data_IF_606506940619
#
_entry.id   IF_606506940619
#
_cell.length_a   1.000
_cell.length_b   1.000
_cell.length_c   1.000
_cell.angle_alpha   90.00
_cell.angle_beta   90.00
_cell.angle_gamma   90.00
#
_symmetry.space_group_name_H-M   'P 1'
#
loop_
_entity.id
_entity.type
_entity.pdbx_description
1 polymer ?
#
# COMPACT_ATOMS: atom_id res chain seq x y z
N UNK A 1 23.47 -2.46 -5.93
CA UNK A 1 23.34 -1.31 -5.77
C UNK A 1 21.85 -1.19 -5.12
N UNK A 2 21.63 -0.34 -4.52
CA UNK A 2 19.78 -0.37 -3.74
C UNK A 2 19.44 0.95 -5.03
N UNK A 3 18.31 0.95 -5.26
CA UNK A 3 17.53 2.25 -6.36
C UNK A 3 17.24 3.37 -5.33
N UNK A 4 17.12 4.64 -6.00
CA UNK A 4 16.89 5.48 -5.42
C UNK A 4 15.80 5.95 -6.25
N UNK A 5 14.81 6.66 -5.71
CA UNK A 5 13.22 6.75 -6.53
C UNK A 5 13.12 8.43 -6.80
N UNK A 6 13.21 9.40 -8.06
CA UNK A 6 13.59 10.43 -8.73
C UNK A 6 11.87 10.94 -8.28
N UNK A 7 12.04 12.12 -7.94
CA UNK A 7 10.53 12.88 -7.60
C UNK A 7 9.45 12.34 -8.87
N UNK A 8 9.96 12.57 -10.39
CA UNK A 8 9.63 12.15 -11.12
C UNK A 8 9.15 10.88 -11.82
N UNK A 9 9.40 9.89 -11.12
CA UNK A 9 9.51 8.44 -11.09
C UNK A 9 8.24 8.49 -10.04
N UNK A 10 7.89 9.28 -8.79
CA UNK A 10 7.24 9.30 -7.80
C UNK A 10 5.61 10.01 -8.57
N UNK A 11 5.87 10.82 -9.39
CA UNK A 11 4.89 11.46 -10.37
C UNK A 11 3.97 10.44 -11.27
N UNK A 12 5.22 9.91 -12.24
CA UNK A 12 4.94 9.12 -12.89
C UNK A 12 3.53 8.03 -12.34
N UNK A 13 4.47 7.24 -11.42
CA UNK A 13 3.48 6.31 -10.62
C UNK A 13 2.13 6.79 -9.77
N UNK A 14 2.01 7.91 -9.21
CA UNK A 14 1.18 8.71 -9.05
C UNK A 14 0.12 8.87 -9.72
N UNK A 15 0.57 9.41 -10.98
CA UNK A 15 -0.74 9.97 -12.00
C UNK A 15 -0.84 8.59 -12.36
N UNK A 16 -0.93 7.17 -12.50
CA UNK A 16 -0.70 6.54 -13.14
C UNK A 16 -1.82 5.99 -12.58
N UNK A 17 -2.03 5.93 -11.44
CA UNK A 17 -3.03 5.33 -10.28
C UNK A 17 -4.06 6.17 -10.36
N UNK A 18 -3.87 7.31 -10.38
CA UNK A 18 -5.14 8.46 -10.54
C UNK A 18 -6.03 8.26 -11.35
N UNK A 19 -5.13 7.99 -12.42
CA UNK A 19 -6.08 8.18 -14.23
C UNK A 19 -6.85 7.19 -14.25
N UNK A 20 -6.92 6.18 -13.02
CA UNK A 20 -7.76 4.66 -12.93
C UNK A 20 -8.89 4.69 -11.06
N UNK A 21 -8.47 5.68 -10.57
CA UNK A 21 -9.37 6.18 -9.38
C UNK A 21 -10.67 6.53 -10.07
N UNK A 22 -11.90 6.01 -9.44
CA UNK A 22 -13.21 6.39 -10.04
C UNK A 22 -13.04 8.17 -8.75
N UNK A 23 -12.34 7.97 -8.13
CA UNK A 23 -12.92 9.22 -6.95
C UNK A 23 -11.71 9.17 -6.26
N UNK A 24 -11.32 10.40 -5.25
CA UNK A 24 -10.26 10.17 -4.57
C UNK A 24 -10.12 9.91 -2.93
N UNK A 25 -9.07 8.78 -2.89
CA UNK A 25 -9.23 8.24 -1.49
C UNK A 25 -8.69 9.64 -0.32
N UNK A 26 -9.42 9.17 1.16
CA UNK A 26 -8.95 10.28 2.47
C UNK A 26 -8.35 9.33 3.11
N UNK A 27 -8.38 7.85 3.19
CA UNK A 27 -7.60 7.18 4.10
C UNK A 27 -7.02 6.08 3.76
N UNK A 28 -6.05 6.19 3.45
CA UNK A 28 -4.59 5.07 3.54
C UNK A 28 -4.67 4.12 4.10
N UNK A 29 -4.99 2.59 3.81
CA UNK A 29 -4.71 1.59 5.09
C UNK A 29 -4.00 0.49 4.57
N UNK A 30 -2.54 0.40 5.26
CA UNK A 30 -0.99 -0.34 4.61
C UNK A 30 -1.84 -1.82 5.70
N UNK A 31 -2.42 -2.72 4.92
CA UNK A 31 -2.58 -3.98 5.24
C UNK A 31 -1.70 -5.34 5.71
N UNK A 32 -1.07 -5.32 7.23
CA UNK A 32 -0.07 -6.43 7.61
C UNK A 32 -0.37 -7.80 7.31
N UNK A 33 0.29 -8.84 7.47
CA UNK A 33 0.10 -10.39 7.40
C UNK A 33 -0.92 -10.67 8.12
N UNK A 34 -1.84 -11.18 7.26
CA UNK A 34 -2.80 -12.19 8.10
C UNK A 34 -4.43 -11.62 8.30
N UNK A 35 -3.82 -9.85 7.64
CA UNK A 35 -5.37 -9.32 7.65
C UNK A 35 -6.23 -8.99 6.11
N UNK A 36 -5.38 -9.78 4.92
CA UNK A 36 -6.21 -9.41 3.79
C UNK A 36 -7.41 -9.78 3.69
N UNK A 37 -7.70 -10.71 4.62
CA UNK A 37 -9.32 -10.90 4.60
C UNK A 37 -10.46 -9.68 4.71
N UNK A 38 -9.81 -8.85 5.42
CA UNK A 38 -10.24 -7.06 5.61
C UNK A 38 -10.98 -6.72 3.89
N UNK A 39 -10.15 -6.62 3.09
CA UNK A 39 -10.64 -5.95 2.40
C UNK A 39 -11.60 -6.84 1.32
N UNK A 40 -11.67 -8.24 1.44
CA UNK A 40 -12.50 -9.25 1.02
C UNK A 40 -13.94 -8.80 1.49
N UNK A 41 -14.41 -7.91 2.66
CA UNK A 41 -15.29 -7.15 3.11
C UNK A 41 -16.07 -6.27 2.62
N UNK A 42 -15.10 -5.93 1.52
CA UNK A 42 -15.44 -4.46 1.22
C UNK A 42 -15.91 -4.47 -0.32
N UNK A 43 -16.82 -3.40 -0.59
CA UNK A 43 -17.30 -3.01 -2.07
C UNK A 43 -15.68 -2.63 -2.93
N UNK A 44 -14.88 -3.25 -3.55
CA UNK A 44 -13.61 -2.60 -4.13
C UNK A 44 -14.38 -2.13 -5.72
N UNK A 45 -14.36 -0.54 -5.30
CA UNK A 45 -14.61 0.16 -6.94
C UNK A 45 -13.24 0.04 -8.03
N UNK A 46 -11.75 -0.43 -7.35
CA UNK A 46 -10.97 -0.46 -8.17
C UNK A 46 -9.71 -0.98 -7.83
N UNK A 47 -9.25 -1.48 -8.47
CA UNK A 47 -7.74 -2.54 -8.14
C UNK A 47 -6.69 -2.41 -9.27
N UNK A 48 -5.56 -2.14 -8.91
CA UNK A 48 -4.73 -1.64 -9.60
C UNK A 48 -3.50 -2.31 -8.76
N UNK A 49 -2.94 -3.53 -10.10
CA UNK A 49 -1.32 -4.25 -9.88
C UNK A 49 -0.32 -3.59 -9.50
N UNK A 50 0.31 -3.62 -8.40
CA UNK A 50 1.87 -3.12 -8.49
C UNK A 50 2.68 -3.37 -9.66
N UNK A 51 2.86 -4.21 -10.18
CA UNK A 51 3.15 -4.76 -11.90
C UNK A 51 2.78 -3.61 -12.27
N UNK A 52 1.49 -3.11 -12.49
CA UNK A 52 1.38 -2.02 -14.13
C UNK A 52 1.68 -1.32 -13.56
N UNK A 53 2.26 -0.74 -12.14
CA UNK A 53 2.29 0.60 -12.13
C UNK A 53 3.84 0.90 -12.31
N UNK A 54 3.87 2.13 -13.21
CA UNK A 54 5.76 2.84 -13.43
C UNK A 54 6.80 2.39 -12.60
N UNK A 55 7.59 2.45 -12.18
CA UNK A 55 8.66 2.11 -11.43
C UNK A 55 8.78 1.38 -9.90
N UNK A 56 6.99 1.12 -10.13
CA UNK A 56 6.70 0.88 -8.58
C UNK A 56 7.60 -0.53 -8.05
N UNK A 57 7.83 -0.73 -6.81
CA UNK A 57 8.63 -2.08 -6.67
C UNK A 57 7.64 -3.02 -6.46
N UNK A 58 7.79 -4.30 -6.98
CA UNK A 58 6.84 -5.31 -6.86
C UNK A 58 7.59 -6.77 -5.92
N UNK A 59 6.91 -7.54 -5.35
CA UNK A 59 7.22 -8.13 -4.35
C UNK A 59 8.19 -9.20 -5.40
N UNK A 60 9.39 -10.16 -4.92
CA UNK A 60 9.84 -11.10 -5.73
C UNK A 60 9.29 -12.67 -5.24
N UNK A 61 8.37 -12.26 -3.93
CA UNK A 61 8.39 -13.44 -3.30
C UNK A 61 7.22 -14.06 -4.37
N UNK A 62 6.54 -15.30 -4.49
CA UNK A 62 6.14 -16.00 -5.47
C UNK A 62 4.36 -15.55 -4.75
N UNK A 63 3.51 -15.49 -5.23
CA UNK A 63 1.82 -15.24 -4.74
C UNK A 63 1.87 -13.60 -4.07
N UNK A 64 3.09 -12.83 -3.80
CA UNK A 64 2.77 -12.33 -3.11
C UNK A 64 3.24 -10.69 -3.62
N UNK A 65 3.09 -10.60 -4.69
CA UNK A 65 2.85 -9.51 -5.34
C UNK A 65 2.32 -8.17 -5.67
N UNK A 66 0.90 -8.21 -4.69
CA UNK A 66 0.24 -7.43 -3.88
C UNK A 66 -0.45 -6.31 -5.11
N UNK A 67 -1.05 -5.63 -4.72
CA UNK A 67 -1.80 -4.63 -4.61
C UNK A 67 -3.06 -3.45 -4.29
N UNK A 68 -2.97 -2.21 -4.59
CA UNK A 68 -3.87 -1.49 -4.58
C UNK A 68 -5.66 -1.26 -4.54
N UNK A 69 -6.48 -1.42 -3.57
CA UNK A 69 -7.72 -1.64 -3.72
C UNK A 69 -8.54 -0.11 -3.31
N UNK A 70 -9.14 0.43 -4.14
CA UNK A 70 -10.05 1.41 -3.77
C UNK A 70 -11.56 1.12 -3.25
N UNK A 71 -11.77 1.00 -2.16
CA UNK A 71 -13.53 0.99 -1.92
C UNK A 71 -13.75 2.27 -0.83
N UNK A 72 -15.10 1.71 -0.20
CA UNK A 72 -15.31 2.75 0.51
C UNK A 72 -15.80 2.31 1.84
N UNK A 73 -15.69 2.58 3.21
CA UNK A 73 -15.96 2.15 4.52
C UNK A 73 -17.13 2.75 4.87
N UNK A 74 -18.46 2.60 4.89
CA UNK A 74 -19.23 3.67 4.75
C UNK A 74 -19.08 4.72 4.00
N UNK A 75 -19.20 6.26 4.03
CA UNK A 75 -19.13 6.77 3.07
C UNK A 75 -17.74 7.42 3.07
N UNK A 76 -16.64 6.96 3.64
CA UNK A 76 -15.15 7.53 3.69
C UNK A 76 -14.63 6.24 2.32
N UNK A 77 -14.21 7.05 1.58
CA UNK A 77 -12.89 6.76 0.76
C UNK A 77 -11.86 6.49 1.10
N UNK A 78 -11.39 4.56 0.86
CA UNK A 78 -10.17 4.35 1.80
C UNK A 78 -9.21 3.87 0.07
N UNK A 79 -8.23 4.20 0.15
CA UNK A 79 -7.23 3.16 -0.47
C UNK A 79 -6.43 2.27 0.19
N UNK A 80 -6.45 0.99 -0.11
CA UNK A 80 -5.79 -0.37 0.81
C UNK A 80 -4.58 -0.81 -0.39
N UNK A 81 -3.73 -0.61 0.62
CA UNK A 81 -2.14 -1.68 0.39
C UNK A 81 -2.35 -2.57 0.73
N UNK A 82 -2.62 -3.91 -0.66
CA UNK A 82 -2.61 -5.35 0.26
C UNK A 82 -1.47 -5.90 -0.71
N UNK A 83 -0.66 -6.61 0.70
CA UNK A 83 0.56 -6.83 0.33
C UNK A 83 1.65 -5.81 -0.29
N UNK A 84 3.24 -5.81 0.68
CA UNK A 84 4.08 -5.05 0.48
C UNK A 84 5.56 -5.27 0.69
N UNK A 85 6.52 -5.00 -0.92
CA UNK A 85 7.70 -5.46 -0.24
C UNK A 85 8.22 -4.84 0.98
N UNK A 86 9.38 -5.57 1.18
CA UNK A 86 10.35 -5.48 2.72
C UNK A 86 11.57 -5.13 2.26
N UNK A 87 12.52 -4.46 3.37
CA UNK A 87 13.97 -4.30 3.01
C UNK A 87 14.56 -5.44 3.31
N UNK A 88 14.15 -6.45 4.20
CA UNK A 88 15.31 -7.37 3.97
C UNK A 88 14.87 -8.24 2.34
N UNK A 89 14.18 -8.12 1.83
CA UNK A 89 14.19 -8.33 0.07
C UNK A 89 14.74 -7.61 -0.58
N UNK A 90 16.14 -6.61 -0.06
CA UNK A 90 16.89 -6.42 -1.32
C UNK A 90 16.57 -4.79 -1.60
N UNK A 91 15.23 -4.50 -1.28
CA UNK A 91 14.80 -3.26 -1.83
C UNK A 91 15.33 -1.94 -0.66
N UNK A 92 15.81 -0.76 -1.70
CA UNK A 92 15.74 0.45 -0.78
C UNK A 92 14.78 0.79 0.07
N UNK A 93 15.42 1.67 1.35
CA UNK A 93 13.99 2.66 1.70
C UNK A 93 13.22 3.44 0.91
N UNK A 94 13.52 3.91 -0.31
CA UNK A 94 13.15 4.84 -0.91
C UNK A 94 12.26 3.99 -2.11
N UNK A 95 12.27 2.21 -2.25
CA UNK A 95 11.19 1.57 -2.94
C UNK A 95 10.68 0.97 -1.39
N UNK A 96 10.90 0.75 -0.13
CA UNK A 96 9.74 0.45 0.59
C UNK A 96 8.98 1.56 0.72
N UNK A 97 8.91 2.61 0.96
CA UNK A 97 8.14 3.27 1.28
C UNK A 97 7.36 4.00 0.17
N UNK A 98 7.76 4.00 -1.34
CA UNK A 98 6.98 4.51 -2.29
C UNK A 98 5.60 3.97 -2.06
N UNK A 99 4.92 2.50 -1.68
CA UNK A 99 3.45 3.26 -2.40
C UNK A 99 2.76 3.87 -0.92
N UNK A 100 3.19 4.26 0.21
CA UNK A 100 2.71 5.34 0.84
C UNK A 100 2.97 6.41 0.30
N UNK A 101 4.12 7.26 -0.14
CA UNK A 101 4.49 8.51 -0.46
C UNK A 101 3.12 8.44 -1.77
N UNK A 102 3.19 7.67 -2.89
CA UNK A 102 2.03 7.82 -3.78
C UNK A 102 0.33 7.97 -3.16
N UNK A 103 -0.07 7.24 -1.98
CA UNK A 103 -1.08 7.56 -1.66
C UNK A 103 -1.30 8.56 -1.02
N UNK A 104 -0.30 8.87 -0.29
CA UNK A 104 -0.20 10.75 0.18
C UNK A 104 -0.36 11.48 -1.19
N UNK A 105 0.32 11.23 -2.10
CA UNK A 105 0.48 12.21 -3.61
C UNK A 105 -1.85 12.47 -4.06
N UNK A 106 -1.62 11.11 -4.13
CA UNK A 106 -3.37 10.87 -4.11
C UNK A 106 -4.38 11.26 -3.48
N UNK A 107 -3.79 12.19 -2.64
CA UNK A 107 -5.36 13.18 -1.89
C UNK A 107 -5.53 12.20 -0.22
N UNK A 108 -4.58 11.00 -0.08
CA UNK A 108 -5.03 10.42 1.35
C UNK A 108 -4.67 11.06 2.68
N UNK A 109 -5.55 11.72 3.50
CA UNK A 109 -4.60 12.42 4.75
C UNK A 109 -4.56 11.82 6.23
N UNK A 110 -5.14 10.70 6.22
CA UNK A 110 -4.99 10.01 6.93
C UNK A 110 -4.39 8.55 6.79
N UNK A 111 -3.34 8.12 7.46
CA UNK A 111 -2.64 6.64 6.98
C UNK A 111 -2.79 5.46 8.05
N UNK A 112 -3.27 4.72 8.14
CA UNK A 112 -3.36 3.26 8.85
C UNK A 112 -2.60 2.45 8.59
N UNK A 113 -1.51 2.39 9.44
CA UNK A 113 -0.80 1.03 9.41
C UNK A 113 -1.02 -0.10 10.31
N UNK A 114 -1.43 -1.39 9.84
CA UNK A 114 -1.80 -2.79 10.61
C UNK A 114 -0.66 -3.66 10.30
N UNK A 115 -0.40 -4.38 11.57
CA UNK A 115 0.85 -5.12 11.27
C UNK A 115 0.07 -6.33 11.95
N UNK A 116 1.31 -7.27 12.45
CA UNK A 116 0.60 -8.84 13.24
C UNK A 116 2.28 -8.87 13.85
N UNK A 117 2.97 -8.25 14.84
CA UNK A 117 3.99 -8.13 15.54
C UNK A 117 3.76 -9.23 17.03
N UNK A 118 4.75 -10.02 17.43
CA UNK A 118 4.92 -10.25 18.05
C UNK A 118 5.37 -9.40 19.34
N UNK A 119 4.76 -9.47 20.63
CA UNK A 119 4.83 -8.68 21.95
C UNK A 119 6.55 -9.38 22.50
N UNK A 120 7.61 -8.54 22.52
CA UNK A 120 8.74 -9.54 23.59
C UNK A 120 8.66 -8.57 25.01
N UNK A 121 7.59 -7.41 25.10
CA UNK A 121 7.33 -6.94 26.83
C UNK A 121 6.89 -7.66 27.11
N UNK A 122 6.88 -8.12 28.62
CA UNK A 122 5.72 -8.59 29.40
C UNK A 122 4.73 -7.74 29.42
N UNK A 123 4.82 -6.84 29.47
CA UNK A 123 3.84 -5.46 29.12
C UNK A 123 2.63 -5.63 28.35
N UNK A 124 2.96 -6.15 27.07
CA UNK A 124 2.13 -6.45 25.91
C UNK A 124 1.28 -7.66 25.88
N UNK A 125 0.31 -7.33 25.95
CA UNK A 125 -0.82 -8.25 25.81
C UNK A 125 -1.47 -8.59 24.71
N UNK A 126 -1.71 -9.67 23.92
CA UNK A 126 -2.42 -9.67 22.91
C UNK A 126 -3.63 -9.55 23.07
N UNK A 127 -4.56 -9.03 21.93
CA UNK A 127 -6.21 -8.42 22.00
C UNK A 127 -6.78 -10.13 21.72
#
# INVERSE_FOLDING_TARGET
MKKEITYEELQAAASYVQARLPYTPKVALVLGSGLGGFADRLTIDAKIQYGEIPHFPVSTVAGHAGCFLLGKVGDCPVLIMKGRVHYYEGYSMQEVVMPVRVMHMLGAEILILTNAAGGMNPSCHPH
#
